data_IF_812761716371
#
_entry.id   IF_812761716371
#
_cell.length_a   1.000
_cell.length_b   1.000
_cell.length_c   1.000
_cell.angle_alpha   90.00
_cell.angle_beta   90.00
_cell.angle_gamma   90.00
#
_symmetry.space_group_name_H-M   'P 1'
#
loop_
_entity.id
_entity.type
_entity.pdbx_description
1 polymer ?
#
# COMPACT_ATOMS: atom_id res chain seq x y z
N UNK A 1 -7.15 -6.92 -7.86
CA UNK A 1 -7.85 -5.99 -6.75
C UNK A 1 -7.28 -6.43 -5.67
N UNK A 2 -7.04 -7.26 -5.00
CA UNK A 2 -6.78 -7.98 -3.83
C UNK A 2 -5.35 -7.28 -3.24
N UNK A 3 -4.49 -7.37 -3.93
CA UNK A 3 -3.45 -6.11 -4.01
C UNK A 3 -3.31 -4.85 -3.67
N UNK A 4 -4.17 -4.09 -4.18
CA UNK A 4 -4.74 -2.53 -4.53
C UNK A 4 -5.78 -2.33 -3.62
N UNK A 5 -6.74 -3.21 -3.32
CA UNK A 5 -7.22 -2.80 -1.50
C UNK A 5 -6.75 -2.87 -0.51
N UNK A 6 -5.37 -3.92 -0.53
CA UNK A 6 -5.07 -4.37 0.02
C UNK A 6 -3.69 -2.90 0.93
N UNK A 7 -3.33 -2.16 -0.53
CA UNK A 7 -2.27 -1.18 -0.28
C UNK A 7 -3.37 -0.19 0.25
N UNK A 8 -4.52 0.28 -0.34
CA UNK A 8 -5.49 1.41 0.11
C UNK A 8 -5.98 0.84 1.76
N UNK A 9 -5.92 -0.49 1.76
CA UNK A 9 -7.01 -0.47 3.19
C UNK A 9 -5.47 -0.07 4.67
N UNK A 10 -4.01 -0.54 4.10
CA UNK A 10 -3.26 -0.35 5.09
C UNK A 10 -3.17 1.56 4.86
N UNK A 11 -3.22 2.37 3.85
CA UNK A 11 -3.14 3.70 3.90
C UNK A 11 -4.64 4.45 4.41
N UNK A 12 -5.40 4.19 4.34
CA UNK A 12 -6.67 4.16 4.98
C UNK A 12 -6.58 4.21 6.82
N UNK A 13 -5.86 3.04 7.45
CA UNK A 13 -5.58 2.91 8.31
C UNK A 13 -4.96 3.60 9.11
N UNK A 14 -3.75 4.35 8.28
CA UNK A 14 -2.84 5.04 9.12
C UNK A 14 -3.63 6.49 8.82
N UNK A 15 -4.77 6.67 7.79
CA UNK A 15 -5.44 7.65 7.90
C UNK A 15 -6.61 7.90 9.54
N UNK A 16 -7.21 6.92 9.44
CA UNK A 16 -7.53 6.61 10.67
C UNK A 16 -7.09 7.15 11.65
N UNK A 17 -5.79 6.40 11.96
CA UNK A 17 -5.31 6.54 13.49
C UNK A 17 -4.04 7.59 13.03
N UNK A 18 -4.18 8.73 12.31
CA UNK A 18 -3.51 9.97 11.70
C UNK A 18 -2.36 10.45 12.94
N UNK A 19 -2.97 10.32 14.16
CA UNK A 19 -2.49 10.82 15.60
C UNK A 19 -1.35 9.97 15.79
N UNK A 20 -1.84 9.22 16.64
CA UNK A 20 -0.76 8.02 17.49
C UNK A 20 0.00 7.63 16.43
N UNK A 21 -0.15 7.66 15.15
CA UNK A 21 0.80 7.52 14.27
C UNK A 21 1.95 8.41 13.70
N UNK A 22 1.11 9.82 13.90
CA UNK A 22 1.60 11.10 13.29
C UNK A 22 2.82 11.49 14.68
N UNK A 23 2.69 11.22 15.91
CA UNK A 23 3.25 11.50 16.89
C UNK A 23 4.30 9.88 17.34
N UNK A 24 4.24 8.68 17.02
CA UNK A 24 5.08 7.99 16.56
C UNK A 24 6.35 7.87 15.91
N UNK A 25 6.09 8.84 14.29
CA UNK A 25 6.89 9.11 13.68
C UNK A 25 7.52 10.11 13.94
N UNK A 26 7.03 11.19 14.92
CA UNK A 26 7.84 12.02 15.35
C UNK A 26 8.98 11.95 16.71
N UNK A 27 8.46 10.71 17.27
CA UNK A 27 9.47 10.63 18.34
C UNK A 27 10.27 10.04 17.62
N UNK A 28 10.09 8.96 16.23
CA UNK A 28 11.30 7.97 15.82
C UNK A 28 12.21 8.87 15.00
N UNK A 29 12.18 10.10 15.12
CA UNK A 29 12.71 11.19 14.00
C UNK A 29 12.62 11.20 12.95
N UNK A 30 11.48 10.67 12.09
CA UNK A 30 11.20 11.30 10.94
C UNK A 30 9.99 12.05 10.72
N UNK A 31 11.15 13.14 9.82
CA UNK A 31 10.10 14.26 9.72
C UNK A 31 9.04 14.13 8.34
N UNK A 32 7.58 14.76 8.68
CA UNK A 32 6.63 15.02 7.11
C UNK A 32 7.17 15.86 6.33
N UNK A 33 7.85 16.24 5.59
CA UNK A 33 8.36 17.63 4.65
C UNK A 33 6.83 18.24 4.44
N UNK A 34 5.65 17.56 3.89
CA UNK A 34 4.42 18.14 3.47
C UNK A 34 3.72 18.57 4.58
N UNK A 35 2.88 17.99 5.49
CA UNK A 35 2.50 18.51 7.34
C UNK A 35 3.01 19.89 7.70
N UNK A 36 4.83 19.67 7.81
CA UNK A 36 5.32 20.68 8.15
C UNK A 36 5.31 21.51 7.46
N UNK A 37 5.14 21.80 5.80
CA UNK A 37 5.44 22.93 5.24
C UNK A 37 4.05 23.62 5.35
N UNK A 38 3.27 22.44 4.94
CA UNK A 38 1.45 23.54 4.53
C UNK A 38 0.88 23.84 5.94
N UNK A 39 1.60 23.35 7.00
CA UNK A 39 1.35 23.67 8.70
C UNK A 39 1.44 25.10 9.04
N UNK A 40 3.14 25.46 8.55
CA UNK A 40 3.67 26.53 8.26
C UNK A 40 3.25 27.84 7.83
N UNK A 41 2.80 27.04 6.73
CA UNK A 41 2.60 28.09 5.28
C UNK A 41 1.00 28.64 5.54
N UNK A 42 0.18 27.47 5.87
CA UNK A 42 -1.42 27.86 5.70
C UNK A 42 -2.04 27.67 7.04
N UNK A 43 -1.18 27.19 8.64
CA UNK A 43 -1.52 26.91 9.29
C UNK A 43 -2.67 26.11 10.01
N UNK A 44 -2.97 25.00 9.10
CA UNK A 44 -3.33 23.75 8.87
C UNK A 44 -2.53 23.10 10.21
N UNK A 45 -3.82 22.41 10.76
CA UNK A 45 -3.44 21.28 11.74
C UNK A 45 -2.66 19.98 10.88
N UNK A 46 -1.35 19.88 11.00
CA UNK A 46 -0.71 18.78 10.82
C UNK A 46 -1.20 17.11 10.83
N UNK A 47 -1.62 16.96 12.12
CA UNK A 47 -2.78 15.92 11.37
C UNK A 47 -3.51 15.70 10.98
N UNK A 48 -4.20 16.65 10.30
CA UNK A 48 -5.70 17.38 9.14
C UNK A 48 -4.45 16.89 7.56
N UNK A 49 -3.35 17.38 7.44
CA UNK A 49 -2.33 17.03 6.31
C UNK A 49 -1.95 15.70 5.94
N UNK A 50 -1.46 15.22 7.37
CA UNK A 50 -1.15 14.14 7.22
C UNK A 50 -2.38 13.10 6.90
N UNK A 51 -3.57 13.36 7.68
CA UNK A 51 -4.70 12.11 7.16
C UNK A 51 -4.88 12.27 5.51
N UNK A 52 -5.10 13.42 4.96
CA UNK A 52 -5.40 13.55 4.05
C UNK A 52 -4.11 13.16 2.90
N UNK A 53 -3.21 13.20 3.07
CA UNK A 53 -1.82 12.54 2.44
C UNK A 53 -1.75 11.25 2.31
N UNK A 54 -1.94 10.91 3.70
CA UNK A 54 -2.03 8.98 3.34
C UNK A 54 -3.62 8.99 2.99
N UNK A 55 -4.35 9.21 2.65
CA UNK A 55 -5.24 8.81 2.00
C UNK A 55 -5.28 9.31 0.75
N UNK A 56 -4.45 10.31 -0.14
CA UNK A 56 -4.33 10.51 -1.34
C UNK A 56 -2.85 9.67 -1.91
N UNK A 57 -1.90 9.08 -1.36
CA UNK A 57 -0.74 8.09 -1.30
C UNK A 57 -1.48 6.85 -1.41
N UNK A 58 -2.37 6.24 -0.47
CA UNK A 58 -2.80 5.04 -0.82
C UNK A 58 -4.22 5.21 -1.92
N UNK A 59 -4.63 6.23 -2.53
CA UNK A 59 -5.64 6.30 -3.64
C UNK A 59 -4.51 6.37 -4.85
N UNK A 60 -3.33 7.13 -4.81
CA UNK A 60 -2.61 7.02 -5.96
C UNK A 60 -2.07 5.61 -6.09
N UNK A 61 -1.17 5.25 -5.27
CA UNK A 61 -0.39 3.53 -5.15
C UNK A 61 -1.44 2.48 -5.59
N UNK A 62 -3.27 2.47 -5.44
CA UNK A 62 -4.10 1.69 -5.48
C UNK A 62 -4.09 1.80 -7.09
N UNK A 63 -4.47 2.85 -7.47
CA UNK A 63 -4.47 3.50 -8.80
C UNK A 63 -3.51 2.93 -9.49
N UNK A 64 -2.34 3.25 -9.84
CA UNK A 64 -0.95 2.71 -10.28
C UNK A 64 -1.09 1.21 -10.37
N UNK A 65 -0.87 0.91 -9.21
CA UNK A 65 -0.95 -0.78 -9.19
C UNK A 65 -1.82 -1.75 -9.78
N UNK A 66 -3.05 -0.88 -9.60
CA UNK A 66 -4.05 -2.08 -10.72
C UNK A 66 -3.99 -1.19 -12.32
N UNK A 67 -3.40 -0.01 -12.45
CA UNK A 67 -3.23 0.44 -13.85
C UNK A 67 -1.95 -0.03 -15.00
N UNK A 68 -1.13 -0.23 -13.85
CA UNK A 68 0.01 -1.46 -14.19
C UNK A 68 0.05 -2.71 -14.52
N UNK A 69 -1.02 -3.57 -13.53
CA UNK A 69 -1.59 -4.79 -13.93
C UNK A 69 -2.32 -4.78 -15.31
N UNK A 70 -3.06 -3.84 -15.39
CA UNK A 70 -4.24 -3.96 -16.86
C UNK A 70 -3.54 -3.73 -17.99
N UNK A 71 -1.97 -2.75 -17.81
CA UNK A 71 -1.24 -2.61 -18.88
C UNK A 71 -0.12 -3.78 -19.45
N UNK A 72 0.29 -4.23 -18.13
CA UNK A 72 0.98 -5.66 -18.09
C UNK A 72 -0.10 -6.91 -18.98
N UNK A 73 -1.04 -7.04 -18.94
CA UNK A 73 -2.07 -8.13 -19.24
C UNK A 73 -2.46 -7.78 -20.66
N UNK A 74 -2.94 -6.26 -20.65
CA UNK A 74 -2.82 -5.78 -22.27
C UNK A 74 -1.85 -5.91 -23.82
N UNK A 75 -0.13 -5.59 -22.77
CA UNK A 75 1.01 -5.37 -23.59
C UNK A 75 0.85 -6.38 -24.92
N UNK A 76 0.77 -7.68 -24.75
CA UNK A 76 0.77 -8.67 -25.77
C UNK A 76 -0.07 -7.98 -27.14
N UNK A 77 -1.41 -7.58 -26.87
CA UNK A 77 -2.26 -7.02 -27.34
C UNK A 77 -1.30 -5.82 -28.36
N UNK A 78 -0.58 -5.45 -27.84
CA UNK A 78 0.01 -4.16 -28.47
C UNK A 78 1.32 -4.78 -29.56
N UNK A 79 1.46 -6.04 -29.26
CA UNK A 79 2.60 -5.96 -29.75
C UNK A 79 2.62 -6.50 -31.07
N UNK A 80 3.40 -6.77 -32.36
CA UNK A 80 3.39 -6.89 -33.44
C UNK A 80 2.83 -8.50 -33.41
N UNK A 81 1.69 -9.19 -34.26
CA UNK A 81 1.72 -10.52 -34.24
C UNK A 81 0.88 -10.92 -33.20
N UNK A 82 0.80 -10.52 -31.97
CA UNK A 82 0.09 -10.59 -31.05
C UNK A 82 0.02 -11.48 -30.15
N UNK A 83 1.16 -12.07 -29.79
CA UNK A 83 1.89 -12.98 -29.05
C UNK A 83 0.89 -13.65 -27.65
N UNK A 84 0.86 -14.58 -27.77
CA UNK A 84 0.10 -15.20 -26.01
C UNK A 84 0.96 -16.15 -25.47
N UNK A 85 1.64 -16.83 -26.12
CA UNK A 85 2.85 -17.69 -25.65
C UNK A 85 4.04 -17.09 -25.54
N UNK A 86 4.85 -17.88 -25.00
CA UNK A 86 6.06 -17.28 -24.44
C UNK A 86 7.23 -17.47 -25.64
N UNK A 87 6.67 -19.04 -26.26
CA UNK A 87 7.30 -19.88 -27.94
C UNK A 87 6.80 -18.74 -28.73
N UNK A 88 6.15 -17.60 -28.89
CA UNK A 88 5.43 -17.07 -30.10
C UNK A 88 6.13 -15.51 -29.72
N UNK A 89 6.57 -15.05 -28.64
CA UNK A 89 7.50 -14.19 -28.17
C UNK A 89 8.77 -14.25 -28.61
N UNK A 90 9.51 -15.48 -28.72
CA UNK A 90 10.94 -15.63 -28.46
C UNK A 90 10.98 -16.21 -30.38
N UNK A 91 10.04 -16.36 -30.54
CA UNK A 91 10.11 -17.18 -32.19
C UNK A 91 10.32 -18.68 -32.18
N UNK A 92 9.91 -19.09 -31.58
CA UNK A 92 10.93 -20.54 -30.95
C UNK A 92 9.95 -21.58 -31.91
N UNK A 93 10.67 -22.87 -32.40
CA UNK A 93 9.87 -23.63 -33.19
C UNK A 93 8.54 -23.99 -32.26
N UNK A 94 7.39 -24.48 -33.41
CA UNK A 94 6.22 -24.96 -33.14
C UNK A 94 6.18 -26.03 -31.65
N UNK A 95 6.96 -27.53 -31.86
CA UNK A 95 6.82 -28.28 -31.03
C UNK A 95 7.87 -27.83 -29.63
N UNK A 96 8.17 -26.32 -29.47
CA UNK A 96 8.74 -26.14 -27.86
C UNK A 96 7.82 -25.86 -26.95
N UNK A 97 8.11 -26.51 -25.75
CA UNK A 97 7.41 -26.26 -24.24
C UNK A 97 7.13 -24.88 -24.45
N UNK A 98 8.09 -23.65 -24.02
CA UNK A 98 7.55 -22.34 -24.82
C UNK A 98 5.80 -22.03 -25.08
N UNK A 99 5.68 -22.36 -26.25
CA UNK A 99 4.30 -22.35 -26.44
C UNK A 99 3.27 -23.13 -25.82
N UNK A 100 3.44 -23.68 -24.52
CA UNK A 100 2.89 -23.55 -23.36
C UNK A 100 2.65 -22.64 -22.36
N UNK A 101 3.44 -21.87 -22.05
CA UNK A 101 3.68 -20.94 -21.34
C UNK A 101 3.03 -19.84 -21.65
N UNK A 102 1.94 -19.52 -21.34
CA UNK A 102 0.83 -18.10 -21.45
C UNK A 102 1.96 -16.90 -21.50
N UNK A 103 1.64 -15.84 -22.29
CA UNK A 103 2.71 -15.10 -21.41
C UNK A 103 1.76 -13.87 -20.66
N UNK A 104 0.90 -14.17 -20.39
CA UNK A 104 -0.29 -13.90 -18.87
C UNK A 104 0.19 -14.21 -17.45
N UNK A 105 0.86 -15.47 -17.50
CA UNK A 105 1.03 -16.23 -16.80
C UNK A 105 2.69 -14.91 -15.77
N UNK A 106 3.64 -14.54 -16.23
CA UNK A 106 4.74 -13.65 -16.28
C UNK A 106 3.70 -12.39 -15.31
N UNK A 107 2.78 -11.97 -15.75
CA UNK A 107 2.38 -10.20 -14.87
C UNK A 107 1.71 -10.91 -13.50
N UNK A 108 1.12 -12.16 -13.61
CA UNK A 108 0.05 -13.01 -12.88
C UNK A 108 1.07 -12.94 -11.69
N UNK A 109 2.33 -14.19 -11.94
CA UNK A 109 3.02 -14.33 -11.18
C UNK A 109 3.66 -13.14 -10.51
N UNK A 110 4.62 -12.13 -11.31
CA UNK A 110 5.48 -10.63 -10.40
C UNK A 110 3.72 -9.65 -9.62
N UNK A 111 2.91 -10.34 -10.07
CA UNK A 111 1.82 -9.31 -8.85
C UNK A 111 1.23 -10.27 -8.23
N UNK A 112 0.85 -11.54 -8.03
CA UNK A 112 1.05 -12.33 -6.98
C UNK A 112 2.45 -12.11 -5.70
N UNK A 113 3.44 -12.79 -6.26
CA UNK A 113 4.39 -12.51 -5.74
C UNK A 113 5.53 -11.10 -5.04
N UNK A 114 4.88 -10.14 -5.70
CA UNK A 114 5.56 -9.26 -5.85
C UNK A 114 4.47 -8.03 -4.87
N UNK A 115 3.06 -8.37 -5.03
CA UNK A 115 2.00 -8.08 -3.94
C UNK A 115 2.30 -8.55 -2.63
N UNK A 116 2.59 -9.86 -2.57
CA UNK A 116 2.68 -10.72 -1.28
C UNK A 116 3.71 -10.11 0.17
N UNK A 117 5.13 -9.59 -1.12
CA UNK A 117 5.76 -8.81 -0.44
C UNK A 117 6.28 -7.36 -0.15
N UNK A 118 5.22 -6.69 -0.96
CA UNK A 118 4.79 -5.61 -0.61
C UNK A 118 3.67 -5.58 0.85
N UNK A 119 2.72 -5.88 0.95
CA UNK A 119 2.05 -6.08 1.77
C UNK A 119 2.78 -6.24 3.01
N UNK A 120 3.30 -7.64 3.27
CA UNK A 120 4.46 -8.54 4.32
C UNK A 120 4.81 -7.04 4.60
N UNK A 121 5.77 -6.09 4.11
CA UNK A 121 6.80 -5.41 4.57
C UNK A 121 5.35 -4.01 5.00
N UNK A 122 4.59 -3.95 4.55
CA UNK A 122 3.57 -2.75 4.97
C UNK A 122 2.76 -3.39 6.22
N UNK A 123 2.77 -4.97 6.48
CA UNK A 123 2.22 -5.33 7.63
C UNK A 123 2.64 -5.38 9.25
N UNK A 124 4.44 -5.53 8.24
CA UNK A 124 5.05 -5.82 9.46
C UNK A 124 6.16 -4.43 10.21
N UNK A 125 5.39 -3.22 9.53
CA UNK A 125 6.10 -2.24 9.56
C UNK A 125 4.51 -1.71 10.83
N UNK A 126 3.48 -2.15 10.73
CA UNK A 126 2.25 -2.27 11.86
C UNK A 126 2.66 -2.81 12.73
N UNK A 127 2.97 -4.34 12.68
CA UNK A 127 3.39 -4.77 14.38
C UNK A 127 4.23 -4.11 14.83
N UNK A 128 5.70 -3.68 14.09
CA UNK A 128 6.56 -3.18 14.98
C UNK A 128 5.80 -1.64 15.56
N UNK A 129 4.73 -1.31 15.22
CA UNK A 129 3.97 0.02 16.16
C UNK A 129 3.49 -0.69 17.37
N UNK A 130 2.53 -1.88 17.12
CA UNK A 130 2.12 -2.71 18.34
C UNK A 130 3.16 -3.17 19.22
N UNK A 131 3.98 -3.92 19.18
CA UNK A 131 5.55 -4.06 19.95
C UNK A 131 5.91 -3.28 20.36
N UNK A 132 5.76 -1.51 20.05
CA UNK A 132 6.44 -0.53 20.56
C UNK A 132 4.63 0.12 21.66
N UNK A 133 4.01 -0.10 21.57
CA UNK A 133 3.11 -0.14 22.51
C UNK A 133 2.16 1.24 21.99
N UNK A 134 2.46 1.32 20.75
CA UNK A 134 1.56 2.49 20.06
C UNK A 134 -0.17 2.20 19.62
N UNK A 135 -0.36 0.88 19.72
CA UNK A 135 -1.23 0.31 19.27
C UNK A 135 -1.37 -0.87 20.33
N UNK A 136 -1.71 -0.04 21.79
CA UNK A 136 -2.51 -1.31 22.90
C UNK A 136 -3.31 -1.76 22.75
N UNK A 137 -3.47 -3.18 22.55
CA UNK A 137 -4.42 -4.33 22.42
C UNK A 137 -4.78 -3.89 23.42
N UNK A 138 -6.65 -3.84 23.60
CA UNK A 138 -7.24 -2.90 24.64
C UNK A 138 -8.04 -4.95 24.63
N UNK A 139 -7.46 -5.39 25.30
CA UNK A 139 -7.80 -6.66 25.88
C UNK A 139 -8.90 -6.94 27.15
N UNK A 140 -9.23 -5.72 27.61
CA UNK A 140 -9.90 -5.73 28.66
C UNK A 140 -10.76 -4.45 28.31
N UNK A 141 -11.99 -5.01 28.70
CA UNK A 141 -13.60 -3.78 28.37
C UNK A 141 -13.40 -2.52 29.50
N UNK A 142 -12.11 -1.78 28.97
CA UNK A 142 -12.10 -0.71 30.34
C UNK A 142 -13.62 0.21 30.13
N UNK A 143 -14.17 0.55 31.10
CA UNK A 143 -15.44 1.01 31.23
C UNK A 143 -14.94 2.64 30.03
N UNK A 144 -16.21 2.98 29.37
CA UNK A 144 -15.92 3.74 28.51
C UNK A 144 -15.82 5.54 29.14
N UNK A 145 -16.28 4.98 30.52
CA UNK A 145 -15.58 6.78 31.31
C UNK A 145 -14.41 6.90 31.80
N UNK A 146 -13.30 6.00 31.79
CA UNK A 146 -12.16 6.21 32.20
C UNK A 146 -11.62 6.54 30.66
N UNK A 147 -12.10 6.15 29.29
CA UNK A 147 -11.15 6.26 28.22
C UNK A 147 -11.69 7.98 27.60
N UNK A 148 -12.30 8.67 28.15
CA UNK A 148 -12.52 10.19 27.69
C UNK A 148 -11.40 11.11 28.72
N UNK A 149 -11.44 11.21 29.67
CA UNK A 149 -10.19 11.48 31.19
C UNK A 149 -8.64 11.83 31.05
N UNK A 150 -8.21 10.35 29.80
CA UNK A 150 -6.85 10.91 29.53
C UNK A 150 -6.52 11.22 28.36
N UNK A 151 -7.87 11.72 27.41
CA UNK A 151 -7.02 12.47 26.29
C UNK A 151 -8.03 14.07 26.39
N UNK A 152 -7.92 14.21 27.63
CA UNK A 152 -8.73 15.72 27.53
C UNK A 152 -8.03 16.90 28.61
N UNK A 153 -6.03 16.26 28.24
CA UNK A 153 -5.48 17.00 28.79
C UNK A 153 -4.48 17.44 27.87
#
# INVERSE_FOLDING_TARGET
HILSTGVLAYFYGKMLFAGPVLEEEHNAGKIHPIPLILHKAFRLPEKLVFRRESMLIGLVSAVVLHGMFNFLVTLPDLLPGNPRTMGDLMGSNPDSVLHYIALLIIPSLFYVVGGFWILSILFYKKQCMKERGVLVEVDEFVPTENFYSRYAK
#
